data_IF_221009365271
#
_entry.id   IF_221009365271
#
_cell.length_a   1.000
_cell.length_b   1.000
_cell.length_c   1.000
_cell.angle_alpha   90.00
_cell.angle_beta   90.00
_cell.angle_gamma   90.00
#
_symmetry.space_group_name_H-M   'P 1'
#
loop_
_entity.id
_entity.type
_entity.pdbx_description
1 polymer ?
#
# COMPACT_ATOMS: atom_id res chain seq x y z
N UNK A 1 3.80 -7.95 0.94
CA UNK A 1 2.84 -7.04 1.30
C UNK A 1 1.72 -7.09 1.18
N UNK A 2 1.07 -7.36 2.71
CA UNK A 2 -0.47 -7.37 2.24
C UNK A 2 -1.12 -6.25 3.64
N UNK A 3 -2.39 -5.82 3.03
CA UNK A 3 -3.36 -5.07 3.38
C UNK A 3 -3.54 -5.07 5.09
N UNK A 4 -2.84 -3.54 5.67
CA UNK A 4 -3.39 -4.13 7.18
C UNK A 4 -4.31 -4.11 7.24
N UNK A 5 -5.74 -3.91 7.14
CA UNK A 5 -7.22 -3.61 6.77
C UNK A 5 -7.21 -4.72 6.99
N UNK A 6 -7.43 -5.74 6.01
CA UNK A 6 -7.98 -6.71 5.61
C UNK A 6 -7.18 -7.94 5.32
N UNK A 7 -6.06 -7.88 5.54
CA UNK A 7 -4.77 -8.60 5.08
C UNK A 7 -4.95 -9.57 3.65
N UNK A 8 -6.18 -8.82 2.63
CA UNK A 8 -5.35 -8.90 1.57
C UNK A 8 -4.07 -8.89 0.63
N UNK A 9 -3.83 -9.71 -0.33
CA UNK A 9 -2.45 -9.82 -1.12
C UNK A 9 -3.01 -9.03 -2.36
N UNK A 10 -3.96 -8.34 -2.38
CA UNK A 10 -4.61 -7.89 -3.95
C UNK A 10 -4.05 -6.07 -3.47
N UNK A 11 -2.89 -5.76 -3.85
CA UNK A 11 -2.26 -4.17 -3.76
C UNK A 11 -1.42 -4.05 -4.67
N UNK A 12 -1.88 -2.81 -5.68
CA UNK A 12 -1.70 -2.47 -6.42
C UNK A 12 -0.83 -0.99 -5.81
N UNK A 13 0.11 -0.26 -7.05
CA UNK A 13 0.53 0.51 -7.29
C UNK A 13 0.21 2.20 -7.40
N UNK A 14 -0.51 2.93 -6.31
CA UNK A 14 -1.23 3.87 -6.47
C UNK A 14 -0.37 5.10 -6.67
N UNK A 15 0.68 5.40 -7.70
CA UNK A 15 1.54 6.69 -7.78
C UNK A 15 2.18 7.12 -6.62
N UNK A 16 2.97 7.83 -6.56
CA UNK A 16 3.90 8.19 -5.47
C UNK A 16 3.80 9.59 -4.46
N UNK A 17 4.23 9.54 -3.42
CA UNK A 17 3.96 11.06 -2.60
C UNK A 17 5.10 12.39 -3.15
N UNK A 18 5.04 13.49 -2.99
CA UNK A 18 5.80 14.54 -3.55
C UNK A 18 7.39 13.84 -2.94
N UNK A 19 7.49 13.26 -2.00
CA UNK A 19 8.98 12.77 -1.56
C UNK A 19 9.37 11.59 -2.25
N UNK A 20 8.69 11.30 -3.30
CA UNK A 20 8.89 10.26 -4.54
C UNK A 20 8.66 8.57 -4.00
N UNK A 21 8.31 8.38 -2.58
CA UNK A 21 7.83 7.03 -2.30
C UNK A 21 6.90 6.72 -2.73
N UNK A 22 6.47 5.19 -3.23
CA UNK A 22 5.97 4.86 -3.72
C UNK A 22 4.73 4.64 -3.03
N UNK A 23 3.13 5.03 -3.31
CA UNK A 23 2.04 4.62 -2.53
C UNK A 23 1.44 3.29 -3.50
N UNK A 24 0.86 2.52 -2.29
CA UNK A 24 0.20 1.41 -2.69
C UNK A 24 -1.47 1.50 -2.58
N UNK A 25 -2.46 1.11 -3.19
CA UNK A 25 -3.50 1.00 -2.86
C UNK A 25 -4.57 -0.76 -2.89
N UNK A 26 -5.09 -1.33 -1.47
CA UNK A 26 -5.86 -2.47 -1.53
C UNK A 26 -7.23 -2.43 -2.65
N UNK A 27 -7.15 -3.23 -3.21
CA UNK A 27 -7.91 -3.51 -4.41
C UNK A 27 -9.38 -3.76 -4.02
N UNK A 28 -9.24 -4.98 -2.98
CA UNK A 28 -10.37 -4.86 -1.86
C UNK A 28 -11.35 -4.05 -1.26
N UNK A 29 -10.64 -3.42 -0.10
CA UNK A 29 -10.92 -2.58 0.95
C UNK A 29 -10.63 -0.88 0.45
N UNK A 30 -9.80 -0.26 -0.73
CA UNK A 30 -9.72 0.64 -1.18
C UNK A 30 -8.82 1.49 -0.64
N UNK A 31 -8.10 0.87 0.32
CA UNK A 31 -7.22 1.68 1.26
C UNK A 31 -5.80 1.69 0.58
N UNK A 32 -5.36 3.27 0.53
CA UNK A 32 -3.99 3.71 0.13
C UNK A 32 -2.94 3.37 1.72
N UNK A 33 -1.96 2.48 1.17
CA UNK A 33 -0.88 2.15 2.10
C UNK A 33 0.35 2.70 1.43
N UNK A 34 1.30 3.62 2.42
CA UNK A 34 2.43 3.59 2.00
C UNK A 34 3.25 2.63 2.00
N UNK A 35 4.00 2.33 1.01
CA UNK A 35 5.17 1.76 1.53
C UNK A 35 6.49 2.17 2.35
N UNK A 36 5.69 2.20 3.61
CA UNK A 36 6.86 2.34 4.67
C UNK A 36 7.70 1.08 4.41
N UNK A 37 8.33 0.70 4.72
CA UNK A 37 9.44 -0.28 4.96
C UNK A 37 8.89 -1.16 6.57
N UNK A 38 7.45 -1.62 5.92
CA UNK A 38 7.21 -2.33 7.82
C UNK A 38 8.79 -3.74 7.44
N UNK A 39 9.42 -2.72 8.50
CA UNK A 39 10.77 -3.41 9.15
C UNK A 39 10.54 -4.89 9.55
N UNK A 40 11.32 -5.86 9.54
CA UNK A 40 11.76 -6.74 10.06
C UNK A 40 11.77 -5.71 11.72
#
# INVERSE_FOLDING_TARGET
>A
MKCPRCQSGNIIKNGSIHNGKQKYECKECRRNILRIKLFP
#
